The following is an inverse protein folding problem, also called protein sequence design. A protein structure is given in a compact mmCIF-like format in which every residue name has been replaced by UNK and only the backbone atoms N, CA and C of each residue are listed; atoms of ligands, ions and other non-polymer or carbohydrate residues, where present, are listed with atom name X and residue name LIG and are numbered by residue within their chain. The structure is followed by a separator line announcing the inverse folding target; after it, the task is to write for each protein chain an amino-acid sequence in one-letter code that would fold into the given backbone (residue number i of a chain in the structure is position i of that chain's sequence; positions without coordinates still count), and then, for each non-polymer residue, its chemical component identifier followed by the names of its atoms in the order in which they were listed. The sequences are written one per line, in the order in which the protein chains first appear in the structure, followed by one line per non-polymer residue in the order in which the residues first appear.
data_IF_031395725163
#
_entry.id   IF_031395725163
#
_cell.length_a   1.000
_cell.length_b   1.000
_cell.length_c   1.000
_cell.angle_alpha   90.00
_cell.angle_beta   90.00
_cell.angle_gamma   90.00
#
_symmetry.space_group_name_H-M   'P 1'
#
loop_
_entity.id
_entity.type
_entity.pdbx_description
1 polymer ?
#
# COMPACT_ATOMS: atom_id res chain seq x y z
N UNK A 1 14.20 -10.38 -10.56
CA UNK A 1 13.97 -9.17 -9.09
C UNK A 1 14.08 -8.04 -9.57
N UNK A 2 15.20 -8.02 -10.70
CA UNK A 2 15.61 -6.49 -11.42
C UNK A 2 14.36 -5.94 -12.07
N UNK A 3 13.27 -6.66 -12.71
CA UNK A 3 12.07 -5.96 -13.69
C UNK A 3 11.30 -5.50 -12.45
N UNK A 4 10.86 -5.68 -11.37
CA UNK A 4 10.06 -5.01 -10.28
C UNK A 4 10.58 -3.74 -9.99
N UNK A 5 11.75 -3.84 -9.55
CA UNK A 5 12.83 -2.72 -9.12
C UNK A 5 12.54 -1.56 -10.49
N UNK A 6 13.06 -1.99 -11.21
CA UNK A 6 12.99 -0.98 -12.33
C UNK A 6 11.79 -0.68 -12.75
N UNK A 7 10.96 -1.46 -12.44
CA UNK A 7 8.96 -0.42 -12.88
C UNK A 7 8.79 0.27 -11.76
N UNK A 8 9.03 0.22 -10.55
CA UNK A 8 8.95 0.86 -9.64
C UNK A 8 9.66 2.42 -9.91
N UNK A 9 11.39 2.20 -9.85
CA UNK A 9 11.71 3.20 -10.26
C UNK A 9 11.54 4.31 -11.70
N UNK A 10 10.46 3.47 -12.78
CA UNK A 10 9.96 3.72 -13.56
C UNK A 10 8.84 4.44 -13.15
N UNK A 11 7.91 4.81 -12.16
CA UNK A 11 6.74 5.02 -11.80
C UNK A 11 5.56 4.32 -12.92
N UNK A 12 5.79 3.10 -13.08
CA UNK A 12 5.01 2.59 -14.16
C UNK A 12 3.59 1.75 -13.38
N UNK A 13 2.68 1.86 -13.47
CA UNK A 13 1.27 1.46 -13.02
C UNK A 13 1.18 0.11 -12.11
N UNK A 14 1.39 -0.55 -13.08
CA UNK A 14 1.15 -2.37 -12.36
C UNK A 14 2.60 -2.12 -11.10
N UNK A 15 3.50 -2.25 -10.56
CA UNK A 15 4.23 -2.37 -9.45
C UNK A 15 3.62 -1.12 -8.15
N UNK A 16 3.59 0.21 -8.59
CA UNK A 16 3.11 0.75 -7.58
C UNK A 16 1.36 0.49 -6.95
N UNK A 17 0.68 -0.42 -8.20
CA UNK A 17 -0.50 -0.65 -7.78
C UNK A 17 -0.02 -1.88 -6.63
N UNK A 18 0.35 -2.89 -6.95
CA UNK A 18 0.61 -3.44 -5.50
C UNK A 18 1.27 -3.69 -4.72
N UNK A 19 2.06 -2.15 -4.66
CA UNK A 19 2.50 -2.10 -3.17
C UNK A 19 1.22 -1.27 -2.44
N UNK A 20 0.53 -0.39 -2.81
CA UNK A 20 -0.18 0.32 -2.62
C UNK A 20 -1.74 -0.69 -1.77
N UNK A 21 -2.05 -1.81 -2.95
CA UNK A 21 -2.78 -3.19 -2.18
C UNK A 21 -2.17 -3.78 -1.06
N UNK A 22 -0.84 -4.32 -0.83
CA UNK A 22 0.15 -4.73 -0.16
C UNK A 22 -0.13 -3.86 1.20
N UNK A 23 -0.16 -2.49 1.24
CA UNK A 23 -0.22 -1.24 2.12
C UNK A 23 -1.73 -1.60 2.73
N UNK A 24 -2.53 -1.60 1.87
CA UNK A 24 -4.11 -1.86 2.09
C UNK A 24 -4.27 -2.70 3.17
N UNK A 25 -3.74 -3.99 2.39
CA UNK A 25 -4.68 -5.69 3.34
C UNK A 25 -3.26 -5.37 4.80
N UNK A 26 -1.86 -4.73 4.62
CA UNK A 26 -1.37 -4.63 6.17
C UNK A 26 -2.11 -3.22 7.23
N UNK A 27 -2.68 -2.36 6.45
CA UNK A 27 -3.75 -2.08 7.44
C UNK A 27 -5.07 -2.69 7.99
N UNK A 28 -5.77 -3.14 7.31
CA UNK A 28 -6.72 -4.42 7.57
C UNK A 28 -6.37 -5.07 8.62
N UNK A 29 -4.70 -6.06 8.79
CA UNK A 29 -4.39 -6.70 9.14
C UNK A 29 -4.48 -6.02 10.49
N UNK A 30 -3.56 -4.98 10.67
CA UNK A 30 -3.60 -3.72 12.09
C UNK A 30 -4.43 -3.68 12.50
N UNK A 31 -5.73 -3.67 12.55
CA UNK A 31 -6.94 -3.41 12.50
C UNK A 31 -7.68 -4.73 12.97
N UNK A 32 -7.42 -5.89 12.46
CA UNK A 32 -7.99 -6.96 13.15
C UNK A 32 -7.45 -7.67 14.48
N UNK A 33 -6.04 -7.12 14.49
CA UNK A 33 -5.58 -7.66 15.76
C UNK A 33 -5.30 -7.15 16.92
N UNK A 34 -6.41 -8.15 18.03
CA UNK A 34 -6.88 -7.75 19.52
C UNK A 34 -5.56 -7.15 20.19
N UNK A 35 -4.22 -7.41 20.48
CA UNK A 35 -3.06 -7.59 21.12
C UNK A 35 -1.92 -6.38 21.06
N UNK A 36 -2.31 -5.69 19.91
CA UNK A 36 -1.19 -4.62 19.82
C UNK A 36 -1.89 -3.02 19.29
N UNK A 37 -2.27 -2.74 21.02
CA UNK A 37 -2.99 -1.43 20.68
C UNK A 37 -2.07 -0.11 19.72
N UNK A 38 -0.82 -0.15 19.77
CA UNK A 38 -0.34 0.68 18.95
C UNK A 38 -0.39 0.67 17.56
N UNK A 39 -0.39 -0.85 16.95
CA UNK A 39 -1.13 -1.53 15.41
C UNK A 39 -2.66 -0.74 15.60
N UNK A 40 -3.14 -1.08 16.22
CA UNK A 40 -4.82 -0.60 16.07
C UNK A 40 -4.75 0.73 15.86
N UNK A 41 -4.06 1.63 16.65
CA UNK A 41 -4.10 3.23 16.73
C UNK A 41 -4.04 3.47 15.08
N UNK A 42 -2.75 2.91 14.81
CA UNK A 42 -2.27 3.09 13.39
C UNK A 42 -2.69 2.85 12.27
N UNK A 43 -3.48 1.86 12.43
CA UNK A 43 -4.28 0.49 11.17
C UNK A 43 -5.10 1.78 9.97
N UNK A 44 -5.95 2.70 10.83
CA UNK A 44 -6.57 3.83 10.03
C UNK A 44 -6.00 4.12 8.92
N UNK A 45 -4.71 4.87 9.93
CA UNK A 45 -3.81 5.48 9.10
C UNK A 45 -3.06 4.57 7.66
N UNK A 46 -2.26 3.89 7.88
CA UNK A 46 -1.96 2.81 7.06
C UNK A 46 -3.12 2.58 5.73
N UNK A 47 -3.80 1.83 6.34
CA UNK A 47 -4.98 1.49 5.42
C UNK A 47 -5.60 3.23 4.42
N UNK A 48 -5.64 4.55 5.01
CA UNK A 48 -5.72 5.71 4.33
C UNK A 48 -4.66 6.11 3.88
N UNK A 49 -3.35 5.61 3.69
CA UNK A 49 -2.28 5.88 3.05
C UNK A 49 -2.18 5.18 1.81
N UNK A 50 -2.78 3.58 2.19
CA UNK A 50 -2.23 3.04 1.03
C UNK A 50 -3.63 2.57 0.25
N UNK A 51 -4.54 3.95 0.63
CA UNK A 51 -6.11 3.88 -0.39
C UNK A 51 -5.41 5.45 -1.57
N UNK A 52 -4.86 6.18 -0.37
CA UNK A 52 -4.74 7.76 -1.45
C UNK A 52 -3.54 6.91 -2.38
N UNK A 53 -2.39 6.52 -2.09
CA UNK A 53 -1.47 5.45 -2.65
C UNK A 53 -2.12 4.90 -3.65
N UNK A 54 -3.27 4.03 -3.98
CA UNK A 54 -3.85 2.84 -5.04
C UNK A 54 -4.34 4.66 -5.52
N UNK A 55 -4.92 5.38 -5.16
CA UNK A 55 -5.97 6.62 -6.28
C UNK A 55 -5.09 7.24 -7.16
N UNK A 56 -3.58 7.52 -5.84
CA UNK A 56 -2.60 8.17 -6.98
C UNK A 56 -2.02 7.47 -8.02
N UNK A 57 -1.54 5.79 -7.82
CA UNK A 57 -1.00 5.21 -8.65
C UNK A 57 -1.79 4.75 -10.17
N UNK A 58 -2.74 4.90 -9.61
CA UNK A 58 -4.14 4.57 -10.23
C UNK A 58 -4.00 5.55 -11.59
N UNK A 59 -3.32 6.45 -11.54
CA UNK A 59 -3.24 7.79 -12.43
C UNK A 59 -2.07 7.56 -12.95
N UNK A 60 -0.81 6.66 -12.84
CA UNK A 60 0.43 6.80 -13.76
C UNK A 60 0.32 6.09 -15.01
N UNK A 61 0.64 6.64 -16.23
CA UNK A 61 0.73 5.77 -17.72
C UNK A 61 1.52 4.39 -17.19
N UNK A 62 0.97 3.72 -18.53
CA UNK A 62 1.45 2.63 -18.70
C UNK A 62 2.49 1.51 -19.26
#
# INVERSE_FOLDING_TARGET
MTGFVSGLLRLRRGPWENVATVLIALGVVMLMQPFFLWAYTWSFLVTLVGTVMFIITSHFPE
#
